data_IF_681934588032
#
_entry.id   IF_681934588032
#
_cell.length_a   1.000
_cell.length_b   1.000
_cell.length_c   1.000
_cell.angle_alpha   90.00
_cell.angle_beta   90.00
_cell.angle_gamma   90.00
#
_symmetry.space_group_name_H-M   'P 1'
#
loop_
_entity.id
_entity.type
_entity.pdbx_description
1 polymer ?
#
# COMPACT_ATOMS: atom_id res chain seq x y z
N UNK A 1 24.08 14.75 -39.01
CA UNK A 1 23.11 15.41 -39.13
C UNK A 1 21.93 15.60 -38.16
N UNK A 2 21.92 16.32 -37.68
CA UNK A 2 20.89 16.82 -36.26
C UNK A 2 19.99 15.65 -36.27
N UNK A 3 19.50 15.32 -34.80
CA UNK A 3 18.18 15.67 -34.15
C UNK A 3 18.65 15.13 -32.77
N UNK A 4 18.87 16.68 -32.15
CA UNK A 4 19.23 16.83 -30.54
C UNK A 4 17.56 16.39 -30.24
N UNK A 5 17.11 15.47 -29.39
CA UNK A 5 15.41 14.92 -29.31
C UNK A 5 16.08 15.78 -27.33
N UNK A 6 15.40 16.48 -27.59
CA UNK A 6 14.99 17.38 -26.49
C UNK A 6 14.15 16.93 -25.88
N UNK A 7 14.56 16.58 -24.01
CA UNK A 7 13.99 15.84 -23.23
C UNK A 7 12.54 16.36 -23.05
N UNK A 8 12.03 17.58 -23.06
CA UNK A 8 11.36 18.18 -22.63
C UNK A 8 10.05 17.85 -23.97
N UNK A 9 9.72 17.00 -24.71
CA UNK A 9 8.77 16.27 -25.33
C UNK A 9 8.13 15.13 -24.99
N UNK A 10 7.74 14.85 -24.00
CA UNK A 10 7.38 13.61 -23.70
C UNK A 10 6.35 13.48 -22.47
N UNK A 11 6.47 15.00 -22.17
CA UNK A 11 5.42 15.06 -20.61
C UNK A 11 3.75 15.21 -21.16
N UNK A 12 3.60 15.38 -22.51
CA UNK A 12 2.19 15.44 -22.71
C UNK A 12 1.01 14.46 -22.39
N UNK A 13 1.07 13.23 -21.37
CA UNK A 13 -0.01 12.27 -21.51
C UNK A 13 -0.85 12.31 -20.54
N UNK A 14 -0.60 13.30 -19.09
CA UNK A 14 -1.56 13.12 -18.45
C UNK A 14 -1.54 14.66 -17.04
N UNK A 15 -1.16 16.11 -18.04
CA UNK A 15 -1.23 16.88 -16.90
C UNK A 15 -2.82 17.26 -16.81
N UNK A 16 -3.11 17.76 -15.62
CA UNK A 16 -4.49 17.52 -15.27
C UNK A 16 -4.49 19.46 -15.69
N UNK A 17 -5.06 19.53 -16.30
CA UNK A 17 -5.89 21.07 -16.22
C UNK A 17 -6.18 21.50 -15.11
N UNK A 18 -6.46 22.82 -14.51
CA UNK A 18 -7.19 23.46 -13.74
C UNK A 18 -8.18 23.28 -13.61
N UNK A 19 -9.26 22.66 -14.46
CA UNK A 19 -10.26 22.10 -14.89
C UNK A 19 -10.82 20.55 -13.60
N UNK A 20 -10.21 20.13 -14.26
CA UNK A 20 -9.76 18.96 -13.08
C UNK A 20 -9.63 18.48 -12.17
N UNK A 21 -8.50 19.81 -11.43
CA UNK A 21 -8.54 19.88 -10.01
C UNK A 21 -9.84 20.35 -9.16
N UNK A 22 -10.63 21.24 -9.95
CA UNK A 22 -11.54 22.25 -9.65
C UNK A 22 -12.69 20.87 -9.52
N UNK A 23 -12.61 19.98 -10.40
CA UNK A 23 -13.80 19.23 -10.27
C UNK A 23 -13.72 17.86 -9.98
N UNK A 24 -12.12 17.99 -9.02
CA UNK A 24 -11.91 16.60 -8.01
C UNK A 24 -12.71 17.43 -6.51
N UNK A 25 -12.24 18.68 -6.40
CA UNK A 25 -12.71 19.38 -5.27
C UNK A 25 -14.52 19.59 -5.14
N UNK A 26 -14.71 19.62 -5.83
CA UNK A 26 -16.59 19.58 -6.01
C UNK A 26 -16.98 17.78 -5.80
N UNK A 27 -15.86 17.14 -6.55
CA UNK A 27 -16.82 15.62 -6.46
C UNK A 27 -16.84 14.93 -4.64
N UNK A 28 -15.46 15.93 -4.25
CA UNK A 28 -15.63 15.52 -2.93
C UNK A 28 -16.16 15.59 -1.86
N UNK A 29 -16.81 17.34 -2.24
CA UNK A 29 -17.73 17.81 -1.84
C UNK A 29 -18.78 17.84 -1.35
N UNK A 30 -19.49 17.61 -2.88
CA UNK A 30 -20.92 17.43 -3.37
C UNK A 30 -21.57 15.76 -3.40
N UNK A 31 -20.78 14.67 -3.36
CA UNK A 31 -21.30 13.53 -3.89
C UNK A 31 -20.68 12.83 -2.79
N UNK A 32 -21.39 11.98 -2.46
CA UNK A 32 -21.46 10.29 -1.45
C UNK A 32 -21.00 9.73 -2.50
N UNK A 33 -19.84 9.49 -2.38
CA UNK A 33 -19.12 8.07 -3.51
C UNK A 33 -19.19 6.74 -2.32
N UNK A 34 -19.78 7.08 -1.29
CA UNK A 34 -20.55 5.60 -0.72
C UNK A 34 -18.88 4.95 0.36
N UNK A 35 -18.85 3.70 0.88
CA UNK A 35 -18.08 3.02 1.28
C UNK A 35 -16.29 3.25 0.74
N UNK A 36 -15.97 3.59 -0.20
CA UNK A 36 -14.98 3.60 -1.42
C UNK A 36 -14.12 4.11 -1.02
N UNK A 37 -12.82 3.70 -0.58
CA UNK A 37 -11.46 5.00 -0.45
C UNK A 37 -11.42 5.41 -1.24
N UNK A 38 -11.54 7.38 -1.08
CA UNK A 38 -11.37 8.20 -2.27
C UNK A 38 -9.74 8.61 -1.96
N UNK A 39 -9.29 8.19 -3.04
CA UNK A 39 -8.26 8.07 -3.12
C UNK A 39 -7.85 9.61 -5.08
N UNK A 40 -6.87 10.30 -4.48
CA UNK A 40 -6.67 11.59 -5.53
C UNK A 40 -5.20 11.63 -6.04
N UNK A 41 -4.89 10.92 -7.17
CA UNK A 41 -3.27 10.62 -7.64
C UNK A 41 -2.86 12.80 -8.24
N UNK A 42 -1.88 12.75 -7.36
CA UNK A 42 -1.50 14.37 -8.08
C UNK A 42 -0.37 14.07 -9.30
N UNK A 43 -0.06 15.62 -9.36
CA UNK A 43 0.98 15.39 -10.80
C UNK A 43 2.06 15.55 -9.91
N UNK A 44 3.71 14.84 -10.77
CA UNK A 44 4.53 14.64 -10.12
C UNK A 44 5.21 15.76 -9.46
N UNK A 45 6.28 15.36 -8.68
CA UNK A 45 6.82 16.87 -7.75
C UNK A 45 7.66 17.83 -9.23
N UNK A 46 8.35 16.43 -10.11
CA UNK A 46 9.19 16.92 -11.48
C UNK A 46 8.73 17.53 -12.47
N UNK A 47 7.06 17.26 -12.43
CA UNK A 47 6.20 18.10 -13.27
C UNK A 47 5.92 19.93 -12.85
N UNK A 48 6.24 20.05 -11.81
CA UNK A 48 5.88 21.70 -11.64
C UNK A 48 4.32 21.89 -11.22
N UNK A 49 3.53 21.22 -11.49
CA UNK A 49 2.29 21.09 -10.89
C UNK A 49 1.48 20.64 -10.04
N UNK A 50 2.36 19.68 -9.04
CA UNK A 50 2.15 19.24 -7.86
C UNK A 50 1.42 20.30 -6.89
N UNK A 51 2.39 21.49 -6.82
CA UNK A 51 1.97 22.58 -5.76
C UNK A 51 0.61 23.11 -5.94
N UNK A 52 0.38 23.16 -7.56
CA UNK A 52 -0.91 23.51 -7.77
C UNK A 52 -2.66 23.28 -7.01
N UNK A 53 -1.76 21.43 -7.12
CA UNK A 53 -2.67 20.70 -6.77
C UNK A 53 -3.17 20.46 -5.31
N UNK A 54 -1.62 20.25 -4.53
CA UNK A 54 -1.92 20.62 -3.58
C UNK A 54 -2.63 21.65 -3.08
N UNK A 55 -2.17 22.90 -3.03
CA UNK A 55 -3.24 24.44 -2.59
C UNK A 55 -4.62 24.41 -3.24
N UNK A 56 -5.28 23.87 -4.28
CA UNK A 56 -6.53 23.64 -4.53
C UNK A 56 -7.30 22.54 -3.89
N UNK A 57 -6.52 21.26 -3.65
CA UNK A 57 -6.97 20.17 -2.71
C UNK A 57 -7.07 20.15 -1.73
N UNK A 58 -6.36 20.87 -1.28
CA UNK A 58 -5.66 21.27 0.54
C UNK A 58 -7.16 22.07 1.02
N UNK A 59 -7.09 22.95 0.61
CA UNK A 59 -8.55 24.12 0.38
C UNK A 59 -9.83 23.29 0.99
N UNK A 60 -10.15 22.17 -0.24
CA UNK A 60 -11.37 21.36 0.28
C UNK A 60 -11.69 21.28 1.31
N UNK A 61 -13.23 21.68 2.09
CA UNK A 61 -13.75 21.05 3.04
C UNK A 61 -13.50 19.86 3.70
N UNK A 62 -13.87 18.71 2.11
CA UNK A 62 -13.69 17.37 2.18
C UNK A 62 -12.06 16.95 1.76
N UNK A 63 -11.29 16.55 2.53
CA UNK A 63 -10.00 15.61 1.92
C UNK A 63 -10.58 13.72 1.73
N UNK A 64 -9.44 13.39 0.64
CA UNK A 64 -9.50 12.98 0.26
C UNK A 64 -8.47 11.47 1.33
N UNK A 65 -8.83 11.00 1.72
CA UNK A 65 -8.30 9.34 2.36
C UNK A 65 -6.89 9.27 2.14
N UNK A 66 -6.56 9.17 0.93
CA UNK A 66 -4.92 9.14 0.29
C UNK A 66 -4.87 10.03 -0.90
N UNK A 67 -3.31 10.12 -1.03
CA UNK A 67 -2.85 11.20 -2.17
C UNK A 67 -1.59 10.32 -2.26
N UNK A 68 -1.70 9.97 -4.09
CA UNK A 68 -1.22 9.22 -4.51
C UNK A 68 0.06 10.24 -5.18
N UNK A 69 1.39 10.20 -5.30
CA UNK A 69 2.20 10.73 -5.79
C UNK A 69 3.00 9.62 -6.89
N UNK A 70 3.03 10.03 -8.27
CA UNK A 70 3.34 9.63 -9.45
C UNK A 70 4.68 9.98 -9.21
N UNK A 71 5.58 9.08 -10.06
CA UNK A 71 7.38 9.69 -9.98
C UNK A 71 8.46 9.74 -9.46
N UNK A 72 7.80 9.30 -7.93
CA UNK A 72 8.80 9.50 -7.04
C UNK A 72 10.04 9.07 -7.65
N UNK A 73 11.08 10.03 -7.72
CA UNK A 73 12.91 9.99 -7.63
C UNK A 73 13.47 10.01 -6.95
N UNK A 74 13.35 10.19 -5.64
CA UNK A 74 14.10 10.29 -4.50
C UNK A 74 13.71 10.88 -3.27
N UNK A 75 14.21 10.33 -2.10
CA UNK A 75 13.43 10.79 -0.58
C UNK A 75 13.45 12.74 -0.91
N UNK A 76 14.28 13.12 -1.47
CA UNK A 76 13.77 14.81 -1.58
C UNK A 76 12.67 15.22 -2.45
N UNK A 77 12.04 14.27 -2.75
CA UNK A 77 10.62 14.67 -3.43
C UNK A 77 9.61 14.09 -2.43
N UNK A 78 10.06 13.33 -1.64
CA UNK A 78 9.11 13.26 -0.17
C UNK A 78 8.98 14.57 0.88
N UNK A 79 10.19 15.01 0.83
CA UNK A 79 11.01 15.96 1.75
C UNK A 79 9.86 16.97 1.51
N UNK A 80 10.19 17.37 0.05
CA UNK A 80 9.39 18.64 -0.42
C UNK A 80 8.34 18.21 -0.97
N UNK A 81 7.28 17.41 -1.29
CA UNK A 81 6.19 16.98 -0.60
C UNK A 81 5.57 17.40 0.86
N UNK A 82 6.23 16.87 2.07
CA UNK A 82 5.72 17.23 3.17
C UNK A 82 5.89 18.43 3.42
N UNK A 83 6.56 19.40 3.17
CA UNK A 83 6.39 20.64 3.38
C UNK A 83 6.04 21.38 2.53
N UNK A 84 5.19 21.20 1.14
CA UNK A 84 4.51 21.83 0.55
C UNK A 84 2.97 21.43 1.37
N UNK A 85 2.79 20.22 1.92
CA UNK A 85 1.70 20.07 2.30
C UNK A 85 1.10 20.66 3.45
N UNK A 86 2.03 20.11 4.50
CA UNK A 86 2.28 21.24 5.61
C UNK A 86 1.74 22.66 5.60
N UNK A 87 2.60 23.21 4.48
CA UNK A 87 2.04 24.60 4.30
C UNK A 87 0.88 24.89 4.07
N UNK A 88 0.11 24.33 3.02
CA UNK A 88 -0.99 24.72 2.31
C UNK A 88 -2.27 23.98 3.10
N UNK A 89 -2.07 23.14 4.21
CA UNK A 89 -2.82 22.51 4.65
C UNK A 89 -3.25 23.69 6.16
N UNK A 90 -2.14 24.90 6.31
CA UNK A 90 -2.55 26.20 6.77
C UNK A 90 -2.79 25.98 8.48
N UNK A 91 -2.78 25.43 8.90
CA UNK A 91 -3.05 25.00 10.43
C UNK A 91 -4.58 23.44 11.11
N UNK A 92 -4.95 23.50 9.37
CA UNK A 92 -6.02 22.49 9.46
C UNK A 92 -5.71 21.66 10.39
N UNK A 93 -6.53 21.08 11.12
CA UNK A 93 -6.31 19.95 12.01
C UNK A 93 -7.13 18.66 11.40
N UNK A 94 -6.30 17.40 10.84
CA UNK A 94 -6.59 16.30 10.61
C UNK A 94 -7.43 15.61 11.55
N UNK A 95 -8.46 15.23 11.48
CA UNK A 95 -8.90 13.98 12.75
C UNK A 95 -8.44 12.65 12.33
N UNK A 96 -7.53 12.09 11.24
CA UNK A 96 -6.73 11.21 11.04
C UNK A 96 -5.87 11.87 10.07
N UNK A 97 -5.00 10.76 9.90
CA UNK A 97 -3.59 10.93 8.88
C UNK A 97 -3.91 11.19 7.24
N UNK A 98 -3.73 11.69 6.62
CA UNK A 98 -3.92 11.43 5.13
C UNK A 98 -2.46 10.68 4.36
N UNK A 99 -3.34 9.32 3.97
CA UNK A 99 -1.92 8.80 3.69
C UNK A 99 -1.38 8.91 2.24
N UNK A 100 -0.39 8.33 2.63
CA UNK A 100 0.81 8.77 1.61
C UNK A 100 0.93 7.40 0.49
N UNK A 101 0.72 7.51 -0.83
CA UNK A 101 0.83 6.46 -1.74
C UNK A 101 1.80 6.79 -3.12
N UNK A 102 3.47 6.19 -2.39
CA UNK A 102 4.31 7.18 -3.98
C UNK A 102 3.96 5.87 -4.72
N UNK A 103 4.28 6.26 -6.11
CA UNK A 103 4.41 5.31 -7.45
C UNK A 103 6.31 5.15 -7.58
N UNK A 104 6.59 3.90 -7.73
CA UNK A 104 7.64 3.52 -8.24
C UNK A 104 7.62 3.38 -10.05
N UNK A 105 8.18 4.06 -10.33
CA UNK A 105 7.88 4.07 -12.03
C UNK A 105 8.77 4.35 -12.82
N UNK A 106 9.99 4.55 -12.08
CA UNK A 106 11.35 5.10 -13.04
C UNK A 106 12.69 3.98 -12.12
N UNK A 107 13.71 3.94 -13.36
CA UNK A 107 14.76 3.24 -13.12
C UNK A 107 15.29 3.71 -11.60
N UNK A 108 15.32 5.20 -11.46
CA UNK A 108 15.98 5.61 -10.78
C UNK A 108 15.15 5.69 -9.14
N UNK A 109 13.69 5.93 -8.93
CA UNK A 109 12.69 5.36 -8.09
C UNK A 109 13.02 3.95 -7.91
N UNK A 110 12.91 3.40 -8.47
CA UNK A 110 13.05 1.50 -7.91
C UNK A 110 14.71 1.73 -7.19
N UNK A 111 15.66 2.41 -7.63
CA UNK A 111 16.88 2.50 -6.94
C UNK A 111 16.85 3.01 -5.63
N UNK A 112 16.29 3.55 -5.52
CA UNK A 112 15.62 4.88 -4.02
C UNK A 112 15.22 4.37 -3.31
N UNK A 113 13.96 3.64 -3.56
CA UNK A 113 12.43 3.36 -3.13
C UNK A 113 12.89 2.71 -1.63
N UNK A 114 14.20 2.22 -1.52
CA UNK A 114 14.44 2.22 0.27
C UNK A 114 14.38 3.39 1.18
N UNK A 115 15.34 4.45 0.41
CA UNK A 115 15.40 5.55 0.69
C UNK A 115 13.89 6.45 0.75
N UNK A 116 13.44 6.13 -0.10
CA UNK A 116 11.95 7.14 0.07
C UNK A 116 11.05 6.74 1.09
N UNK A 117 10.88 5.72 0.99
CA UNK A 117 9.80 4.80 2.28
C UNK A 117 10.76 5.30 3.42
N UNK A 118 11.84 5.33 3.66
CA UNK A 118 12.71 5.63 4.86
C UNK A 118 12.45 7.32 5.52
N UNK A 119 12.10 8.03 4.54
CA UNK A 119 12.60 9.79 4.70
C UNK A 119 10.64 10.24 4.85
N UNK A 120 9.59 9.36 4.20
CA UNK A 120 8.49 9.13 4.55
C UNK A 120 7.69 8.86 5.44
N UNK A 121 8.49 7.63 6.26
CA UNK A 121 8.12 6.91 7.52
C UNK A 121 8.85 8.34 8.95
N UNK A 122 9.92 8.96 8.39
CA UNK A 122 10.47 10.14 9.03
C UNK A 122 9.86 11.21 8.88
N UNK A 123 9.65 11.66 8.16
CA UNK A 123 8.83 13.22 8.19
C UNK A 123 7.77 13.05 7.76
N UNK A 124 6.61 12.26 7.21
CA UNK A 124 4.94 11.89 7.07
C UNK A 124 4.48 12.41 8.30
N UNK A 125 4.53 11.50 9.67
CA UNK A 125 3.91 11.89 10.87
C UNK A 125 4.35 13.48 11.49
N UNK A 126 5.03 13.78 11.02
CA UNK A 126 5.36 14.91 11.62
C UNK A 126 4.39 16.58 10.93
N UNK A 127 4.01 15.59 9.43
CA UNK A 127 2.99 16.63 8.56
C UNK A 127 1.36 16.43 8.81
N UNK A 128 1.25 15.03 9.37
CA UNK A 128 -0.12 14.55 9.31
C UNK A 128 -0.23 13.46 8.21
N UNK A 129 0.91 12.68 7.33
CA UNK A 129 1.00 12.14 6.45
C UNK A 129 1.25 10.45 6.82
N UNK A 130 0.96 9.91 6.45
CA UNK A 130 1.21 8.21 6.84
C UNK A 130 1.39 7.45 5.47
N UNK A 131 2.60 6.76 5.26
CA UNK A 131 3.20 5.61 4.15
C UNK A 131 2.25 4.41 4.48
N UNK A 132 1.29 4.49 3.66
CA UNK A 132 0.36 2.96 3.74
C UNK A 132 0.54 1.94 2.66
N UNK A 133 0.94 2.74 0.98
CA UNK A 133 1.04 1.75 0.07
C UNK A 133 2.08 2.22 -1.01
N UNK A 134 2.71 1.47 -1.52
CA UNK A 134 3.15 1.58 -2.91
C UNK A 134 2.55 1.49 -3.91
N UNK A 135 2.70 1.94 -5.09
CA UNK A 135 1.67 1.35 -6.84
C UNK A 135 3.10 1.33 -7.46
N UNK A 136 3.72 0.34 -8.15
CA UNK A 136 4.51 -0.14 -9.24
C UNK A 136 3.54 0.36 -10.66
N UNK A 137 4.11 1.61 -10.94
CA UNK A 137 3.92 1.82 -12.76
C UNK A 137 4.60 1.33 -13.75
N UNK A 138 4.06 0.28 -14.21
CA UNK A 138 4.97 -0.78 -15.07
C UNK A 138 5.65 -0.09 -16.45
N UNK A 139 4.28 0.42 -17.24
CA UNK A 139 4.17 0.74 -18.05
C UNK A 139 5.40 1.75 -18.29
N UNK A 140 5.31 3.27 -17.36
CA UNK A 140 6.17 4.17 -17.36
C UNK A 140 7.87 3.59 -16.66
N UNK A 141 7.76 2.28 -16.31
CA UNK A 141 8.93 1.55 -15.47
C UNK A 141 9.92 1.10 -16.93
N UNK A 142 8.71 0.66 -17.81
CA UNK A 142 9.22 0.42 -18.98
C UNK A 142 10.04 1.09 -19.89
N UNK A 143 9.28 2.08 -20.10
CA UNK A 143 9.84 3.46 -20.84
C UNK A 143 11.11 4.06 -20.20
N UNK A 144 10.88 3.83 -19.03
CA UNK A 144 12.05 4.11 -18.11
C UNK A 144 13.76 3.43 -18.25
N UNK A 145 13.41 2.08 -18.74
CA UNK A 145 14.36 0.80 -18.77
C UNK A 145 14.65 1.03 -20.62
N UNK A 146 13.65 1.20 -21.40
CA UNK A 146 14.04 1.26 -22.37
C UNK A 146 13.24 0.07 -23.22
N UNK A 147 12.48 -0.86 -22.76
CA UNK A 147 11.69 -1.98 -22.66
C UNK A 147 10.59 -1.46 -23.66
N UNK A 148 10.05 -2.62 -24.00
CA UNK A 148 8.61 -3.00 -24.79
C UNK A 148 7.36 -3.24 -24.00
N UNK A 149 5.89 -2.71 -24.01
CA UNK A 149 5.24 -3.01 -23.65
C UNK A 149 4.79 -4.85 -24.19
N UNK A 150 4.80 -5.43 -23.39
CA UNK A 150 4.64 -6.93 -23.61
C UNK A 150 3.58 -6.92 -22.41
N UNK A 151 2.67 -8.41 -22.86
CA UNK A 151 1.78 -9.25 -21.73
C UNK A 151 2.64 -10.21 -20.81
N UNK A 152 3.95 -10.60 -20.85
CA UNK A 152 5.15 -11.29 -20.86
C UNK A 152 5.44 -10.44 -19.30
N UNK A 153 5.53 -10.63 -18.34
CA UNK A 153 6.34 -9.91 -17.43
C UNK A 153 7.76 -10.16 -17.14
N UNK A 154 8.33 -11.01 -17.58
CA UNK A 154 10.11 -11.04 -17.61
C UNK A 154 10.76 -9.84 -17.23
N UNK A 155 10.62 -8.90 -18.13
CA UNK A 155 10.77 -8.08 -18.65
C UNK A 155 10.80 -7.02 -17.14
N UNK A 156 9.98 -7.21 -16.13
CA UNK A 156 10.11 -6.09 -15.56
C UNK A 156 10.07 -7.09 -13.67
N UNK A 157 10.03 -8.14 -14.05
CA UNK A 157 10.03 -9.42 -12.55
C UNK A 157 11.37 -8.64 -11.38
N UNK A 158 12.32 -8.48 -11.77
CA UNK A 158 13.10 -7.72 -11.15
C UNK A 158 12.62 -6.53 -10.29
N UNK A 159 12.11 -5.71 -10.59
CA UNK A 159 11.57 -4.20 -10.27
C UNK A 159 10.07 -5.00 -9.14
N UNK A 160 9.19 -5.79 -10.06
CA UNK A 160 8.33 -6.29 -8.90
C UNK A 160 8.67 -6.62 -7.52
N UNK A 161 9.74 -7.93 -7.76
CA UNK A 161 10.36 -8.47 -6.76
C UNK A 161 10.92 -7.48 -5.76
N UNK A 162 11.61 -6.61 -6.15
CA UNK A 162 12.41 -5.52 -5.24
C UNK A 162 11.30 -5.14 -4.74
N UNK A 163 10.51 -4.01 -5.36
CA UNK A 163 9.57 -3.60 -4.76
C UNK A 163 8.15 -3.96 -3.63
N UNK A 164 8.30 -5.10 -3.76
CA UNK A 164 7.50 -6.38 -2.75
C UNK A 164 8.38 -6.52 -1.84
N UNK A 165 9.78 -6.79 -2.00
CA UNK A 165 10.87 -6.70 -0.74
C UNK A 165 10.97 -5.87 0.43
N UNK A 166 10.78 -4.99 -0.13
CA UNK A 166 10.67 -3.73 0.21
C UNK A 166 9.54 -2.52 1.11
N UNK A 167 8.40 -3.10 0.05
CA UNK A 167 7.25 -3.07 0.65
C UNK A 167 6.93 -3.37 1.82
N UNK A 168 7.13 -4.40 2.12
CA UNK A 168 6.97 -6.12 2.76
C UNK A 168 7.75 -5.90 4.25
N UNK A 169 9.21 -4.85 4.08
CA UNK A 169 10.27 -4.74 5.40
C UNK A 169 9.60 -3.36 5.86
N UNK A 170 8.46 -2.56 5.23
CA UNK A 170 8.44 -1.50 5.91
C UNK A 170 6.49 -1.97 6.19
N UNK A 171 6.00 -2.70 6.10
CA UNK A 171 4.56 -3.47 6.11
C UNK A 171 3.55 -2.49 5.46
N UNK A 172 4.21 -2.30 4.13
CA UNK A 172 3.09 -1.55 3.17
C UNK A 172 2.07 -2.25 2.67
N UNK A 173 1.08 -1.65 1.64
CA UNK A 173 0.30 -2.53 0.53
C UNK A 173 1.28 -2.38 -0.77
N UNK A 174 1.50 -3.19 -1.21
CA UNK A 174 2.04 -3.32 -2.52
C UNK A 174 1.17 -3.60 -3.63
N UNK A 175 0.82 -2.12 -4.75
CA UNK A 175 -0.31 -2.35 -5.48
C UNK A 175 0.52 -2.78 -6.99
N UNK A 176 0.05 -3.69 -7.51
CA UNK A 176 0.61 -4.23 -8.47
C UNK A 176 0.23 -3.17 -10.44
N UNK A 177 0.91 -3.55 -11.70
CA UNK A 177 1.00 -2.71 -12.47
C UNK A 177 -0.63 -2.62 -12.89
N UNK A 178 -0.73 -1.83 -14.04
CA UNK A 178 -2.14 -1.54 -14.70
C UNK A 178 -2.16 -3.52 -15.94
N UNK A 179 -3.19 -3.46 -16.53
CA UNK A 179 -3.17 -4.15 -17.33
C UNK A 179 -3.75 -3.98 -18.16
N UNK A 180 -3.33 -3.67 -19.33
CA UNK A 180 -3.97 -1.96 -21.13
C UNK A 180 -4.95 -2.76 -21.55
N UNK A 181 -4.80 -4.27 -21.99
CA UNK A 181 -5.87 -4.92 -22.51
C UNK A 181 -7.03 -5.31 -22.25
N UNK A 182 -7.70 -4.63 -21.81
CA UNK A 182 -9.17 -4.53 -20.87
C UNK A 182 -10.21 -5.66 -21.85
N UNK A 183 -9.72 -6.04 -22.54
CA UNK A 183 -10.48 -6.99 -23.43
C UNK A 183 -10.32 -8.75 -22.92
N UNK A 184 -8.91 -8.81 -22.45
CA UNK A 184 -8.26 -9.94 -22.40
C UNK A 184 -8.80 -10.12 -20.96
N UNK A 185 -9.38 -10.71 -20.39
CA UNK A 185 -9.63 -11.04 -19.58
C UNK A 185 -8.75 -12.35 -18.51
N UNK A 186 -8.71 -13.54 -19.52
CA UNK A 186 -7.62 -14.67 -19.42
C UNK A 186 -6.41 -13.85 -19.24
N UNK A 187 -6.09 -13.29 -19.71
CA UNK A 187 -4.67 -12.37 -19.22
C UNK A 187 -4.52 -11.64 -18.33
N UNK A 188 -5.45 -11.17 -18.11
CA UNK A 188 -5.45 -10.13 -16.49
C UNK A 188 -5.63 -11.17 -15.66
N UNK A 189 -6.42 -12.40 -15.80
CA UNK A 189 -6.27 -13.45 -14.26
C UNK A 189 -5.27 -13.67 -14.14
N UNK A 190 -4.38 -14.12 -15.46
CA UNK A 190 -3.37 -15.07 -15.17
C UNK A 190 -1.81 -13.84 -14.73
N UNK A 191 -2.13 -12.57 -14.89
CA UNK A 191 -1.31 -11.94 -14.18
C UNK A 191 -1.65 -10.79 -13.11
N UNK A 192 -2.64 -10.99 -12.27
CA UNK A 192 -3.47 -11.09 -11.62
C UNK A 192 -2.81 -11.95 -10.51
N UNK A 193 -3.15 -13.37 -11.11
CA UNK A 193 -2.62 -14.23 -9.87
C UNK A 193 -1.52 -14.31 -10.00
N UNK A 194 -0.40 -14.17 -10.56
CA UNK A 194 1.09 -13.92 -10.77
C UNK A 194 1.13 -13.04 -9.66
N UNK A 195 0.61 -11.58 -9.62
CA UNK A 195 1.40 -10.90 -8.75
C UNK A 195 0.72 -10.91 -7.53
N UNK A 196 -0.19 -11.88 -7.40
CA UNK A 196 -0.95 -12.22 -5.87
C UNK A 196 -0.04 -12.87 -5.14
N UNK A 197 0.58 -14.18 -5.50
CA UNK A 197 1.33 -14.95 -5.44
C UNK A 197 2.94 -14.00 -4.85
N UNK A 198 2.67 -13.24 -6.11
CA UNK A 198 4.35 -12.65 -5.42
C UNK A 198 4.34 -11.90 -4.20
N UNK A 199 2.86 -11.56 -3.67
CA UNK A 199 2.90 -10.79 -2.42
C UNK A 199 2.40 -9.56 -2.77
N UNK A 200 1.77 -8.99 -3.68
CA UNK A 200 1.44 -7.91 -4.31
C UNK A 200 -0.12 -8.05 -3.40
N UNK A 201 -0.77 -6.74 -3.04
CA UNK A 201 -1.79 -6.72 -2.17
C UNK A 201 -3.07 -6.02 -3.04
N UNK A 202 -2.84 -5.76 -4.08
CA UNK A 202 -3.69 -5.00 -5.06
C UNK A 202 -3.11 -5.02 -6.65
N UNK A 203 -3.75 -4.53 -7.16
CA UNK A 203 -3.65 -3.95 -8.92
C UNK A 203 -4.37 -2.89 -8.98
N UNK A 204 -3.78 -1.73 -10.27
CA UNK A 204 -4.10 -1.10 -10.50
C UNK A 204 -5.29 -1.77 -11.73
N UNK A 205 -6.86 -0.89 -11.75
CA UNK A 205 -7.39 -1.37 -12.77
C UNK A 205 -7.93 0.43 -13.49
N UNK A 206 -8.31 -0.19 -15.12
CA UNK A 206 -8.42 1.09 -15.94
C UNK A 206 -10.30 1.47 -16.80
N UNK A 207 -10.40 -0.07 -16.09
CA UNK A 207 -12.22 -0.67 -16.50
C UNK A 207 -12.71 -0.86 -15.31
N UNK A 208 -13.81 -0.96 -15.64
CA UNK A 208 -15.08 -1.57 -14.71
C UNK A 208 -15.24 -3.27 -14.46
N UNK A 209 -14.76 -3.87 -15.81
CA UNK A 209 -14.85 -5.02 -16.11
C UNK A 209 -13.71 -6.11 -15.69
N UNK A 210 -12.68 -5.23 -15.07
CA UNK A 210 -11.14 -5.42 -14.39
C UNK A 210 -11.82 -5.57 -12.67
N UNK A 211 -12.48 -5.19 -12.70
CA UNK A 211 -12.81 -4.65 -11.39
C UNK A 211 -13.09 -6.31 -10.01
N UNK A 212 -13.88 -6.63 -10.64
CA UNK A 212 -14.56 -8.07 -10.36
C UNK A 212 -13.50 -9.43 -10.12
N UNK A 213 -12.48 -9.31 -11.56
CA UNK A 213 -11.75 -10.40 -11.51
C UNK A 213 -10.26 -10.17 -10.80
N UNK A 214 -10.12 -9.09 -10.58
CA UNK A 214 -8.64 -8.56 -9.51
C UNK A 214 -9.42 -8.52 -8.12
N UNK A 215 -10.26 -8.14 -7.64
CA UNK A 215 -10.25 -8.20 -6.67
C UNK A 215 -10.57 -9.57 -6.07
N UNK A 216 -11.70 -10.47 -6.76
CA UNK A 216 -11.46 -11.96 -6.31
C UNK A 216 -9.99 -12.60 -6.69
N UNK A 217 -8.97 -12.15 -7.22
CA UNK A 217 -7.60 -12.70 -7.32
C UNK A 217 -6.70 -12.28 -5.89
N UNK A 218 -6.84 -11.01 -5.61
CA UNK A 218 -6.12 -10.83 -4.00
C UNK A 218 -6.92 -10.82 -2.83
N UNK A 219 -8.32 -11.07 -3.02
CA UNK A 219 -9.07 -11.90 -2.16
C UNK A 219 -8.58 -13.37 -1.36
N UNK A 220 -7.94 -13.18 -0.33
CA UNK A 220 -7.50 -14.77 0.17
C UNK A 220 -8.88 -15.38 0.21
N UNK A 221 -8.41 -16.76 0.06
CA UNK A 221 -9.34 -17.88 -0.82
C UNK A 221 -10.35 -18.69 0.80
N UNK A 222 -11.02 -18.59 0.97
CA UNK A 222 -12.20 -19.27 2.51
C UNK A 222 -11.47 -20.30 3.25
N UNK A 223 -10.39 -21.12 2.48
CA UNK A 223 -9.40 -22.22 2.64
C UNK A 223 -8.37 -21.57 3.82
N UNK A 224 -7.81 -20.51 3.23
CA UNK A 224 -6.97 -19.61 3.59
C UNK A 224 -7.24 -18.50 4.83
N UNK A 225 -8.36 -18.44 4.90
CA UNK A 225 -9.60 -17.76 5.74
C UNK A 225 -9.21 -18.48 6.94
N UNK A 226 -9.59 -19.66 6.90
CA UNK A 226 -9.93 -20.74 7.73
C UNK A 226 -8.45 -21.51 8.86
N UNK A 227 -8.18 -21.52 7.71
CA UNK A 227 -6.42 -21.84 8.05
C UNK A 227 -5.79 -21.09 9.14
N UNK A 228 -6.05 -19.28 8.61
CA UNK A 228 -5.54 -18.33 9.75
C UNK A 228 -6.13 -18.34 10.68
N UNK A 229 -7.50 -18.33 10.88
CA UNK A 229 -7.89 -18.58 12.08
C UNK A 229 -7.81 -19.92 13.13
N UNK A 230 -7.49 -20.94 12.43
CA UNK A 230 -7.03 -22.16 12.96
C UNK A 230 -5.82 -21.76 13.94
N UNK A 231 -5.06 -21.29 12.89
CA UNK A 231 -3.47 -21.04 13.37
C UNK A 231 -3.30 -19.90 14.66
N UNK A 232 -4.51 -18.84 14.66
CA UNK A 232 -4.54 -17.98 15.14
C UNK A 232 -4.68 -18.11 16.71
N UNK A 233 -6.05 -19.39 16.75
CA UNK A 233 -6.53 -20.23 17.88
C UNK A 233 -5.58 -20.92 18.60
N UNK A 234 -5.23 -21.52 17.94
CA UNK A 234 -4.15 -22.28 18.46
C UNK A 234 -2.88 -21.63 19.01
N UNK A 235 -2.49 -20.14 18.37
CA UNK A 235 -1.64 -19.69 19.24
C UNK A 235 -1.96 -18.87 20.23
N UNK A 236 -3.38 -18.35 20.61
CA UNK A 236 -4.19 -17.87 22.06
C UNK A 236 -3.92 -18.96 22.65
N UNK A 237 -4.55 -20.30 22.15
CA UNK A 237 -4.27 -20.94 23.66
C UNK A 237 -3.08 -21.36 24.17
N UNK A 238 -2.04 -21.64 23.35
CA UNK A 238 -0.64 -21.95 23.73
C UNK A 238 -0.60 -20.68 24.43
N UNK A 239 -0.15 -19.70 24.52
CA UNK A 239 -0.25 -18.47 25.44
C UNK A 239 -0.52 -18.20 26.65
N UNK A 240 -1.36 -18.44 26.77
CA UNK A 240 -2.69 -18.99 28.13
C UNK A 240 -2.51 -20.59 28.86
N UNK A 241 -1.49 -21.48 28.06
CA UNK A 241 -1.46 -22.37 29.32
C UNK A 241 0.07 -21.91 29.38
N UNK A 242 0.85 -21.08 29.25
CA UNK A 242 1.95 -20.60 30.39
C UNK A 242 3.27 -21.54 29.31
N UNK A 243 3.47 -22.14 28.18
CA UNK A 243 3.95 -22.95 27.39
C UNK A 243 4.99 -21.73 26.65
N UNK A 244 6.03 -21.10 27.72
CA UNK A 244 7.03 -20.46 27.00
C UNK A 244 7.66 -20.78 25.75
N UNK A 245 7.43 -20.85 24.26
CA UNK A 245 8.16 -21.43 23.01
C UNK A 245 9.73 -21.74 23.89
N UNK A 246 9.92 -23.01 24.20
CA UNK A 246 11.21 -23.03 24.34
C UNK A 246 11.75 -24.29 22.88
N UNK A 247 12.53 -22.83 22.03
CA UNK A 247 12.86 -23.86 20.88
C UNK A 247 13.32 -25.39 20.99
N UNK A 248 12.83 -25.59 20.31
CA UNK A 248 13.18 -27.14 20.10
C UNK A 248 11.74 -28.02 20.48
N UNK A 249 10.57 -27.80 20.45
CA UNK A 249 9.12 -28.90 20.46
C UNK A 249 8.28 -28.61 19.34
N UNK A 250 8.23 -29.69 18.89
CA UNK A 250 7.47 -29.78 17.25
C UNK A 250 6.12 -30.19 17.47
N UNK A 251 5.61 -29.26 16.53
CA UNK A 251 4.56 -28.85 16.09
C UNK A 251 4.23 -29.66 14.37
N UNK A 252 3.98 -31.72 14.67
CA UNK A 252 3.33 -32.19 13.85
C UNK A 252 1.46 -32.11 13.63
N UNK A 253 1.26 -30.96 12.70
CA UNK A 253 0.10 -30.67 12.05
C UNK A 253 0.43 -31.03 10.83
N UNK A 254 -0.32 -31.66 9.93
CA UNK A 254 -0.21 -32.25 8.51
C UNK A 254 1.15 -32.31 8.05
N UNK A 255 1.97 -32.48 8.72
CA UNK A 255 3.65 -32.60 8.56
C UNK A 255 5.07 -31.52 7.71
N UNK A 256 4.01 -30.31 7.85
CA UNK A 256 4.92 -28.91 7.94
C UNK A 256 5.14 -28.40 8.88
N UNK A 257 6.44 -28.17 9.05
CA UNK A 257 7.01 -27.24 10.36
C UNK A 257 6.58 -25.39 9.96
N UNK A 258 5.64 -25.54 10.99
CA UNK A 258 5.03 -23.79 10.81
C UNK A 258 5.45 -23.47 11.97
N UNK A 259 6.97 -22.55 11.51
CA UNK A 259 7.50 -21.46 12.28
C UNK A 259 6.94 -20.36 12.57
N UNK A 260 7.57 -19.75 13.73
CA UNK A 260 6.55 -18.76 14.21
C UNK A 260 6.50 -17.45 13.24
N UNK A 261 7.05 -17.35 11.96
CA UNK A 261 7.12 -16.08 11.32
C UNK A 261 5.64 -16.13 10.44
N UNK A 262 4.67 -17.13 10.52
CA UNK A 262 3.14 -17.00 10.25
C UNK A 262 2.45 -15.85 10.76
N UNK A 263 2.49 -16.00 11.85
CA UNK A 263 1.59 -15.06 12.64
C UNK A 263 1.02 -13.80 12.55
N UNK A 264 2.39 -13.26 11.67
CA UNK A 264 2.18 -11.46 11.59
C UNK A 264 1.88 -11.79 9.52
N UNK A 265 1.71 -12.74 9.16
CA UNK A 265 1.21 -12.82 7.77
C UNK A 265 -0.14 -13.04 8.01
N UNK A 266 -0.53 -14.25 8.95
CA UNK A 266 -2.29 -14.31 8.67
C UNK A 266 -2.93 -13.04 9.61
N UNK A 267 -2.41 -12.70 10.25
CA UNK A 267 -3.09 -11.31 10.75
C UNK A 267 -3.37 -10.10 9.94
N UNK A 268 -2.40 -10.32 8.87
CA UNK A 268 -2.70 -8.93 7.20
C UNK A 268 -3.69 -9.70 6.24
N UNK A 269 -3.84 -11.35 6.65
CA UNK A 269 -4.97 -11.95 6.14
C UNK A 269 -6.33 -11.96 6.16
N UNK A 270 -6.41 -12.28 7.69
CA UNK A 270 -7.79 -11.68 8.49
C UNK A 270 -8.75 -10.36 8.11
N UNK A 271 -7.50 -9.08 8.82
CA UNK A 271 -7.82 -8.24 8.93
C UNK A 271 -8.34 -7.93 7.06
N UNK A 272 -7.61 -8.38 6.10
CA UNK A 272 -8.48 -8.34 4.87
C UNK A 272 -9.90 -8.61 4.47
N UNK A 273 -9.73 -9.88 4.85
CA UNK A 273 -11.44 -10.95 5.10
C UNK A 273 -12.15 -9.58 5.63
N UNK A 274 -11.57 -9.93 6.86
CA UNK A 274 -13.09 -8.57 7.58
C UNK A 274 -13.52 -7.52 6.77
N UNK A 275 -12.21 -6.48 6.29
CA UNK A 275 -12.53 -5.11 5.75
C UNK A 275 -13.26 -5.35 4.29
N UNK A 276 -13.17 -6.71 3.89
CA UNK A 276 -13.96 -7.17 2.55
C UNK A 276 -15.22 -7.48 2.98
N UNK A 277 -15.34 -7.90 4.53
CA UNK A 277 -16.72 -8.58 4.49
C UNK A 277 -17.89 -7.22 5.06
N UNK A 278 -16.64 -6.46 5.83
CA UNK A 278 -17.39 -5.19 6.43
C UNK A 278 -18.29 -4.40 5.02
N UNK A 279 -17.21 -4.19 3.66
CA UNK A 279 -17.83 -3.71 2.86
C UNK A 279 -18.82 -4.07 1.69
N UNK A 280 -19.43 -5.76 2.25
CA UNK A 280 -20.46 -6.52 1.59
C UNK A 280 -21.56 -6.65 3.09
N UNK A 281 -21.37 -5.76 3.63
CA UNK A 281 -22.32 -6.20 4.99
C UNK A 281 -22.95 -4.87 5.12
N UNK A 282 -23.22 -4.01 4.35
CA UNK A 282 -24.08 -2.96 5.01
C UNK A 282 -25.56 -3.33 4.63
N UNK A 283 -25.68 -4.59 4.33
CA UNK A 283 -27.28 -5.41 5.00
C UNK A 283 -27.01 -6.03 5.91
N UNK A 284 -27.42 -5.68 7.28
CA UNK A 284 -27.80 -6.44 8.27
C UNK A 284 -27.08 -5.85 9.50
N UNK A 285 -27.90 -4.84 10.45
CA UNK A 285 -27.56 -4.64 12.03
C UNK A 285 -26.00 -4.41 13.10
N UNK A 286 -25.82 -3.28 12.91
CA UNK A 286 -24.90 -3.03 13.44
C UNK A 286 -25.03 -3.26 15.21
N UNK A 287 -23.82 -3.83 15.82
CA UNK A 287 -23.95 -3.62 17.16
C UNK A 287 -22.61 -4.52 17.56
N UNK A 288 -22.20 -5.65 16.90
CA UNK A 288 -21.53 -6.69 17.59
C UNK A 288 -20.05 -6.22 16.85
N UNK A 289 -20.32 -5.70 15.15
CA UNK A 289 -18.89 -5.43 14.64
C UNK A 289 -17.70 -4.31 15.31
N UNK A 290 -18.72 -3.62 15.75
CA UNK A 290 -17.47 -2.24 16.40
C UNK A 290 -17.02 -2.39 17.47
N UNK A 291 -17.45 -3.73 18.21
CA UNK A 291 -16.68 -4.31 19.83
C UNK A 291 -15.27 -5.05 18.61
N UNK A 292 -15.53 -5.84 17.86
CA UNK A 292 -14.26 -6.55 16.97
C UNK A 292 -13.23 -5.44 16.95
N UNK A 293 -13.60 -4.23 16.60
CA UNK A 293 -12.81 -3.03 15.62
C UNK A 293 -12.32 -2.93 17.05
N UNK A 294 -12.61 -1.88 17.84
CA UNK A 294 -11.89 -1.53 19.41
C UNK A 294 -11.20 -2.90 19.79
N UNK A 295 -11.06 -3.95 20.23
CA UNK A 295 -10.14 -5.44 20.39
C UNK A 295 -9.03 -5.32 19.67
N UNK A 296 -9.50 -5.54 17.93
CA UNK A 296 -8.14 -5.29 17.05
C UNK A 296 -7.05 -4.44 17.35
N UNK A 297 -7.72 -3.21 17.26
CA UNK A 297 -7.06 -1.61 17.41
C UNK A 297 -5.92 -1.71 19.09
N UNK A 298 -6.54 -2.16 19.95
CA UNK A 298 -5.73 -2.39 21.20
C UNK A 298 -4.90 -3.28 20.97
N UNK A 299 -5.01 -4.13 20.45
CA UNK A 299 -3.56 -5.66 20.32
C UNK A 299 -2.51 -4.44 19.06
N UNK A 300 -2.83 -3.34 17.90
CA UNK A 300 -2.05 -2.79 17.49
C UNK A 300 -1.09 -2.09 17.94
N UNK A 301 -1.59 -1.11 18.95
CA UNK A 301 -0.66 -0.59 19.95
C UNK A 301 -0.04 -0.56 21.05
N UNK A 302 -0.37 -1.60 21.74
CA UNK A 302 0.28 -2.05 22.84
C UNK A 302 1.54 -2.92 22.88
N UNK A 303 2.20 -3.45 21.55
CA UNK A 303 3.59 -4.26 20.99
C UNK A 303 4.58 -3.14 20.54
N UNK A 304 4.13 -1.59 20.26
CA UNK A 304 5.15 -1.03 19.09
C UNK A 304 6.38 -0.07 20.53
N UNK A 305 5.70 0.05 21.79
CA UNK A 305 6.29 0.83 22.83
C UNK A 305 6.91 0.42 23.58
N UNK A 306 7.39 -0.81 24.00
CA UNK A 306 8.12 -1.61 24.86
C UNK A 306 9.59 -1.04 24.75
N UNK A 307 10.32 -0.73 25.51
CA UNK A 307 11.62 -0.51 25.34
C UNK A 307 12.48 -1.81 25.90
N UNK A 308 12.96 -2.00 24.94
CA UNK A 308 14.09 -3.40 25.00
C UNK A 308 15.44 -2.62 25.62
N UNK A 309 15.09 -3.09 27.06
CA UNK A 309 16.38 -2.45 28.14
C UNK A 309 16.89 -4.28 28.32
N UNK A 310 17.87 -4.67 27.34
CA UNK A 310 18.87 -5.41 27.23
C UNK A 310 19.74 -5.21 28.75
N UNK A 311 19.28 -5.64 29.77
CA UNK A 311 20.07 -5.93 30.97
C UNK A 311 21.44 -7.39 30.39
N UNK A 312 22.48 -7.35 30.38
CA UNK A 312 23.67 -7.95 30.72
C UNK A 312 24.38 -8.25 31.81
N UNK A 313 23.88 -9.45 32.07
CA UNK A 313 24.37 -10.22 33.73
C UNK A 313 25.22 -11.26 32.99
N UNK A 314 26.86 -11.23 33.61
CA UNK A 314 27.30 -11.74 33.32
C UNK A 314 27.21 -13.13 34.49
N UNK A 315 27.34 -14.27 33.79
CA UNK A 315 28.00 -15.56 34.46
C UNK A 315 29.43 -15.47 34.62
N UNK A 316 29.92 -15.34 35.59
CA UNK A 316 31.67 -16.32 35.67
C UNK A 316 30.89 -17.76 36.16
N UNK A 317 32.43 -18.60 36.03
CA UNK A 317 32.80 -19.58 36.33
C UNK A 317 31.75 -20.37 36.58
N UNK A 318 32.59 -22.17 36.74
CA UNK A 318 33.20 -22.79 36.41
C UNK A 318 33.63 -24.02 35.39
#
# INVERSE_FOLDING_TARGET
MARLCHPAARDHLFHWSNEARLRIVKTLEDFDLGPTEKCVRINSVSSGLAEEDLETLLQSQVLPSSLMLPKVEGPEEIQWFSDKFSFYLKGRKLEQPVNLIPFVETAMGLLNFKAVCEEAVKTGPQVGLFLDAVVFGGEDFRASIGATSSKETQDILYARQKIIVVAKAFGLQAIDLVYIDFRDEEGLLRQSREGATMGFTGKQVIHPNQIAVVQEQFSPSPEKIKWAEELITAFKEHQQLGKLLNTTSEYAHSGELTFLFVGKSQRGCLARSSLMASQASTDLTGGTLLRAYRALHSIFHGWFCAPFTARVTGQKGW
#
